data_IF_394255344444
#
_entry.id   IF_394255344444
#
_cell.length_a   1.000
_cell.length_b   1.000
_cell.length_c   1.000
_cell.angle_alpha   90.00
_cell.angle_beta   90.00
_cell.angle_gamma   90.00
#
_symmetry.space_group_name_H-M   'P 1'
#
loop_
_entity.id
_entity.type
_entity.pdbx_description
1 polymer ?
#
# COMPACT_ATOMS: atom_id res chain seq x y z
N UNK A 1 100.65 55.02 -15.76
CA UNK A 1 99.73 55.85 -14.91
C UNK A 1 98.73 54.95 -14.29
N UNK A 2 98.60 54.68 -13.20
CA UNK A 2 97.22 53.80 -12.57
C UNK A 2 95.71 53.57 -13.31
N UNK A 3 95.41 52.83 -13.36
CA UNK A 3 94.91 51.46 -12.88
C UNK A 3 94.16 51.62 -11.90
N UNK A 4 92.46 50.86 -12.77
CA UNK A 4 91.40 50.20 -11.90
C UNK A 4 91.29 50.06 -10.29
N UNK A 5 90.47 50.95 -10.17
CA UNK A 5 89.97 50.77 -8.61
C UNK A 5 88.18 49.54 -8.49
N UNK A 6 89.24 48.29 -7.73
CA UNK A 6 88.61 46.74 -8.10
C UNK A 6 87.46 47.36 -6.42
N UNK A 7 85.87 46.95 -6.13
CA UNK A 7 85.64 47.24 -5.19
C UNK A 7 85.71 45.65 -4.55
N UNK A 8 86.19 45.97 -2.72
CA UNK A 8 86.16 45.18 -2.17
C UNK A 8 85.45 45.06 -1.11
N UNK A 9 85.05 44.02 -0.96
CA UNK A 9 83.58 43.49 -0.13
C UNK A 9 83.97 43.67 1.37
N UNK A 10 83.72 44.53 1.78
CA UNK A 10 83.08 45.08 3.35
C UNK A 10 82.33 44.03 3.70
N UNK A 11 83.23 43.06 4.70
CA UNK A 11 82.50 42.28 5.81
C UNK A 11 81.19 42.26 6.20
N UNK A 12 80.25 41.64 6.82
CA UNK A 12 78.91 41.28 7.14
C UNK A 12 79.46 41.67 8.87
N UNK A 13 79.29 42.81 9.86
CA UNK A 13 79.44 43.25 10.92
C UNK A 13 77.96 42.41 11.41
N UNK A 14 78.37 41.61 12.32
CA UNK A 14 76.95 40.73 12.72
C UNK A 14 76.48 41.65 13.74
N UNK A 15 75.35 42.26 13.52
CA UNK A 15 74.46 42.99 15.29
C UNK A 15 74.53 41.45 15.93
N UNK A 16 74.76 41.03 17.30
CA UNK A 16 74.00 40.26 17.88
C UNK A 16 72.46 39.50 18.27
N UNK A 17 72.13 39.10 17.37
CA UNK A 17 71.14 38.89 17.75
C UNK A 17 70.54 38.62 19.07
N UNK A 18 69.87 38.88 19.78
CA UNK A 18 69.22 39.03 21.05
C UNK A 18 68.15 37.39 20.64
N UNK A 19 69.06 36.41 21.35
CA UNK A 19 68.66 34.90 20.98
C UNK A 19 67.04 35.07 21.98
N UNK A 20 67.05 35.53 23.35
CA UNK A 20 65.97 35.78 23.94
C UNK A 20 64.80 36.30 23.49
N UNK A 21 65.06 37.56 22.65
CA UNK A 21 63.74 38.24 22.20
C UNK A 21 63.09 37.14 20.88
N UNK A 22 64.10 36.31 19.78
CA UNK A 22 63.45 36.25 19.18
C UNK A 22 62.86 34.94 19.47
N UNK A 23 63.08 34.36 20.69
CA UNK A 23 62.31 32.55 21.28
C UNK A 23 61.62 33.30 21.95
N UNK A 24 60.95 34.38 22.59
CA UNK A 24 59.42 35.04 22.59
C UNK A 24 58.80 35.73 21.81
N UNK A 25 59.06 36.12 20.27
CA UNK A 25 58.39 36.41 19.05
C UNK A 25 57.92 35.00 18.47
N UNK A 26 58.91 33.63 18.78
CA UNK A 26 58.07 32.46 18.28
C UNK A 26 57.16 31.75 18.82
N UNK A 27 57.41 32.24 20.40
CA UNK A 27 56.23 31.33 21.28
C UNK A 27 55.11 32.69 21.49
N UNK A 28 55.19 33.79 21.33
CA UNK A 28 54.33 34.68 20.89
C UNK A 28 53.19 34.31 19.74
N UNK A 29 54.11 34.14 18.57
CA UNK A 29 53.20 34.03 17.12
C UNK A 29 52.48 32.43 17.26
N UNK A 30 53.34 31.43 17.82
CA UNK A 30 52.42 30.09 18.30
C UNK A 30 51.39 30.47 19.22
N UNK A 31 50.75 31.17 20.13
CA UNK A 31 49.83 31.81 20.78
C UNK A 31 48.85 32.33 20.30
N UNK A 32 49.38 33.24 19.01
CA UNK A 32 48.51 34.41 17.99
C UNK A 32 47.71 33.34 17.58
N UNK A 33 48.61 32.42 16.55
CA UNK A 33 48.16 31.39 15.85
C UNK A 33 47.03 30.26 16.41
N UNK A 34 47.40 29.92 17.70
CA UNK A 34 46.36 28.96 18.26
C UNK A 34 45.26 29.90 18.79
N UNK A 35 45.10 31.25 19.09
CA UNK A 35 44.04 32.32 19.50
C UNK A 35 43.44 32.15 17.81
N UNK A 36 44.05 32.61 16.73
CA UNK A 36 43.03 32.99 15.87
C UNK A 36 42.77 31.20 15.25
N UNK A 37 42.86 30.05 15.68
CA UNK A 37 42.61 29.05 15.41
C UNK A 37 41.11 28.69 16.07
N UNK A 38 41.22 28.97 17.46
CA UNK A 38 40.22 28.89 18.19
C UNK A 38 39.66 29.91 17.92
N UNK A 39 39.42 31.10 17.26
CA UNK A 39 38.40 31.59 17.12
C UNK A 39 37.80 31.43 16.08
N UNK A 40 38.35 31.33 15.07
CA UNK A 40 37.84 30.74 14.06
C UNK A 40 37.04 28.96 13.91
N UNK A 41 37.34 28.43 14.69
CA UNK A 41 36.72 27.33 15.77
C UNK A 41 35.33 27.49 16.06
N UNK A 42 35.14 29.27 17.05
CA UNK A 42 34.33 29.26 17.95
C UNK A 42 33.04 29.81 16.80
N UNK A 43 33.46 30.19 15.48
CA UNK A 43 33.03 31.10 14.78
C UNK A 43 32.18 30.07 14.17
N UNK A 44 32.80 28.42 13.59
CA UNK A 44 32.42 27.40 13.44
C UNK A 44 31.09 27.44 13.68
N UNK A 45 31.34 26.98 15.77
CA UNK A 45 30.46 26.24 16.59
C UNK A 45 29.02 27.63 16.51
N UNK A 46 28.99 28.77 16.56
CA UNK A 46 28.10 29.85 16.16
C UNK A 46 27.94 29.48 15.10
N UNK A 47 27.76 29.90 13.92
CA UNK A 47 27.65 29.19 12.73
C UNK A 47 26.44 27.57 12.77
N UNK A 48 27.62 26.92 13.05
CA UNK A 48 26.89 25.39 13.55
C UNK A 48 25.82 24.97 14.16
N UNK A 49 25.64 25.92 15.29
CA UNK A 49 24.55 26.00 15.71
C UNK A 49 23.27 27.14 15.56
N UNK A 50 23.72 28.03 14.89
CA UNK A 50 22.36 28.71 13.84
C UNK A 50 21.54 27.92 12.74
N UNK A 51 22.61 27.35 12.13
CA UNK A 51 22.13 26.28 11.05
C UNK A 51 21.66 24.74 11.42
N UNK A 52 21.53 24.65 12.86
CA UNK A 52 21.04 23.79 13.43
C UNK A 52 19.46 24.00 14.26
N UNK A 53 19.20 25.25 14.52
CA UNK A 53 17.93 25.97 14.97
C UNK A 53 17.35 26.37 13.71
N UNK A 54 17.71 26.36 12.39
CA UNK A 54 17.10 27.07 11.37
C UNK A 54 16.88 25.82 10.48
N UNK A 55 17.31 24.89 10.63
CA UNK A 55 16.68 23.25 10.26
C UNK A 55 15.45 22.49 11.27
N UNK A 56 16.07 23.12 12.85
CA UNK A 56 15.02 21.98 13.55
C UNK A 56 13.50 22.66 13.79
N UNK A 57 13.39 23.87 13.38
CA UNK A 57 12.17 24.33 13.48
C UNK A 57 11.12 23.99 12.16
N UNK A 58 11.83 24.24 10.93
CA UNK A 58 10.90 23.42 9.95
C UNK A 58 10.71 21.71 9.81
N UNK A 59 11.80 21.35 10.50
CA UNK A 59 11.28 19.32 10.34
C UNK A 59 10.75 19.78 11.94
N UNK A 60 10.98 20.61 12.65
CA UNK A 60 9.27 19.76 13.66
C UNK A 60 8.26 20.16 13.01
N UNK A 61 7.76 21.63 12.56
CA UNK A 61 6.64 21.94 11.55
C UNK A 61 5.98 20.73 10.82
N UNK A 62 7.02 20.40 10.05
CA UNK A 62 6.71 19.19 9.24
C UNK A 62 6.62 17.64 9.76
N UNK A 63 7.34 17.83 10.82
CA UNK A 63 6.72 16.42 11.44
C UNK A 63 5.31 16.27 12.22
N UNK A 64 5.16 17.60 12.72
CA UNK A 64 3.67 17.76 13.38
C UNK A 64 2.92 17.44 12.16
N UNK A 65 2.78 18.26 10.79
CA UNK A 65 1.91 18.08 9.76
C UNK A 65 1.80 17.06 9.64
N UNK A 66 2.61 15.93 9.28
CA UNK A 66 2.80 14.56 8.30
C UNK A 66 2.06 13.77 10.00
N UNK A 67 1.83 14.03 11.08
CA UNK A 67 1.25 13.96 12.14
C UNK A 67 -0.46 13.99 12.11
N UNK A 68 -0.49 14.99 11.92
CA UNK A 68 -2.31 15.37 11.52
C UNK A 68 -2.54 14.50 9.84
N UNK A 69 -1.70 14.50 9.40
CA UNK A 69 -2.53 14.09 7.55
C UNK A 69 -2.35 12.24 8.11
N UNK A 70 -1.28 11.59 8.44
CA UNK A 70 -1.55 10.27 9.00
C UNK A 70 -2.74 10.01 9.83
N UNK A 71 -3.54 10.83 10.96
CA UNK A 71 -4.44 10.46 11.74
C UNK A 71 -5.93 10.83 10.50
N UNK A 72 -5.38 11.44 9.55
CA UNK A 72 -6.72 11.90 8.51
C UNK A 72 -6.69 10.36 7.46
N UNK A 73 -5.72 10.16 6.82
CA UNK A 73 -5.48 8.95 6.16
C UNK A 73 -6.22 7.81 7.47
N UNK A 74 -5.86 7.21 8.64
CA UNK A 74 -6.25 6.42 9.13
C UNK A 74 -7.61 6.85 9.65
N UNK A 75 -8.50 7.39 9.82
CA UNK A 75 -10.03 8.01 9.61
C UNK A 75 -10.38 7.35 8.27
N UNK A 76 -9.96 7.98 6.97
CA UNK A 76 -10.73 7.75 5.86
C UNK A 76 -10.72 6.57 5.24
N UNK A 77 -9.26 5.55 6.03
CA UNK A 77 -8.71 4.40 5.97
C UNK A 77 -10.35 3.39 6.60
N UNK A 78 -10.39 4.01 7.40
CA UNK A 78 -11.78 3.52 8.54
C UNK A 78 -13.06 3.55 8.22
N UNK A 79 -13.33 4.59 7.55
CA UNK A 79 -14.48 5.22 6.72
C UNK A 79 -14.71 4.09 5.83
N UNK A 80 -13.38 4.28 4.38
CA UNK A 80 -13.41 3.19 3.37
C UNK A 80 -14.75 2.11 3.55
N UNK A 81 -13.32 1.25 4.56
CA UNK A 81 -13.52 0.13 5.28
C UNK A 81 -15.14 -0.05 5.74
N UNK A 82 -15.38 1.10 6.41
CA UNK A 82 -17.00 0.38 6.42
C UNK A 82 -17.69 0.66 5.47
N UNK A 83 -17.71 2.16 4.57
CA UNK A 83 -18.51 2.02 3.43
C UNK A 83 -18.40 0.43 2.13
N UNK A 84 -17.28 0.03 2.01
CA UNK A 84 -17.06 -1.36 1.32
C UNK A 84 -17.75 -2.45 2.39
N UNK A 85 -17.82 -2.65 3.19
CA UNK A 85 -18.52 -3.46 4.28
C UNK A 85 -20.00 -3.20 3.95
N UNK A 86 -20.26 -2.18 3.69
CA UNK A 86 -22.12 -1.98 3.91
C UNK A 86 -22.17 -1.95 2.01
N UNK A 87 -21.57 -1.41 1.38
CA UNK A 87 -21.57 -2.38 -0.15
C UNK A 87 -21.92 -3.31 -0.04
N UNK A 88 -21.17 -4.29 0.37
CA UNK A 88 -21.05 -5.83 0.08
C UNK A 88 -22.41 -6.74 0.87
N UNK A 89 -22.91 -5.56 1.72
CA UNK A 89 -24.15 -5.72 2.79
C UNK A 89 -25.37 -5.96 1.71
N UNK A 90 -25.17 -5.17 1.06
CA UNK A 90 -26.03 -4.11 -0.33
C UNK A 90 -26.47 -5.36 -1.46
N UNK A 91 -25.02 -5.86 -1.58
CA UNK A 91 -25.39 -6.36 -2.56
C UNK A 91 -25.54 -7.97 -2.30
N UNK A 92 -25.21 -8.07 -0.95
CA UNK A 92 -25.92 -9.56 -0.76
C UNK A 92 -27.12 -9.25 -0.13
N UNK A 93 -27.93 -8.58 0.07
CA UNK A 93 -29.58 -8.20 -0.06
C UNK A 93 -30.10 -7.89 -1.27
N UNK A 94 -29.77 -7.44 -2.13
CA UNK A 94 -29.61 -7.27 -3.76
C UNK A 94 -30.14 -8.70 -4.63
N UNK A 95 -28.65 -9.59 -4.63
CA UNK A 95 -28.53 -10.89 -4.53
C UNK A 95 -29.66 -11.65 -3.95
N UNK A 96 -29.99 -11.78 -2.43
CA UNK A 96 -31.75 -12.26 -2.46
C UNK A 96 -32.78 -11.87 -2.16
N UNK A 97 -32.89 -10.35 -2.90
CA UNK A 97 -33.97 -10.42 -3.44
C UNK A 97 -34.07 -10.57 -4.76
N UNK A 98 -33.07 -10.61 -5.75
CA UNK A 98 -33.47 -11.42 -6.79
C UNK A 98 -34.21 -12.17 -7.30
N UNK A 99 -32.80 -13.79 -6.24
CA UNK A 99 -33.33 -14.63 -6.16
C UNK A 99 -34.98 -15.06 -5.50
N UNK A 100 -35.53 -14.70 -4.47
CA UNK A 100 -36.70 -14.18 -3.72
C UNK A 100 -37.82 -14.11 -5.11
N UNK A 101 -37.45 -12.71 -5.70
CA UNK A 101 -38.31 -12.44 -7.26
C UNK A 101 -38.59 -13.16 -7.92
N UNK A 102 -36.89 -14.26 -8.60
CA UNK A 102 -37.07 -15.12 -9.50
C UNK A 102 -38.50 -16.40 -8.91
N UNK A 103 -37.76 -16.62 -7.76
CA UNK A 103 -38.70 -17.79 -7.10
C UNK A 103 -40.27 -17.84 -7.14
N UNK A 104 -40.40 -16.17 -6.69
CA UNK A 104 -42.03 -15.93 -7.17
C UNK A 104 -42.62 -16.03 -8.04
N UNK A 105 -41.76 -15.41 -9.24
CA UNK A 105 -42.56 -15.44 -10.81
C UNK A 105 -42.30 -16.78 -10.93
N UNK A 106 -41.02 -17.52 -10.88
CA UNK A 106 -41.57 -18.68 -11.72
C UNK A 106 -42.59 -20.34 -10.73
N UNK A 107 -42.92 -19.71 -9.01
CA UNK A 107 -43.80 -20.65 -8.24
C UNK A 107 -45.30 -20.46 -9.28
N UNK A 108 -45.48 -21.59 -9.46
CA UNK A 108 -47.27 -22.43 -9.82
C UNK A 108 -48.15 -22.55 -8.50
N UNK A 109 -49.16 -21.92 -8.42
CA UNK A 109 -49.77 -22.70 -7.48
C UNK A 109 -51.21 -23.61 -7.96
N UNK A 110 -51.17 -23.58 -9.24
CA UNK A 110 -52.20 -24.73 -9.71
C UNK A 110 -51.72 -25.98 -10.17
N UNK A 111 -50.46 -26.17 -9.63
CA UNK A 111 -49.73 -27.72 -9.94
C UNK A 111 -49.40 -27.58 -10.93
N UNK A 112 -49.62 -27.13 -12.00
CA UNK A 112 -48.68 -27.24 -13.63
C UNK A 112 -47.28 -26.44 -13.14
N UNK A 113 -45.99 -27.00 -13.76
CA UNK A 113 -44.93 -26.68 -13.81
C UNK A 113 -44.51 -26.71 -15.39
N UNK A 114 -44.22 -25.32 -16.00
CA UNK A 114 -43.67 -25.61 -16.90
C UNK A 114 -42.08 -24.89 -17.09
N UNK A 115 -41.61 -25.96 -17.02
CA UNK A 115 -39.76 -25.69 -17.31
C UNK A 115 -39.00 -25.83 -18.48
N UNK A 116 -38.46 -24.40 -18.82
CA UNK A 116 -37.31 -24.03 -20.11
C UNK A 116 -35.91 -24.38 -19.27
N UNK A 117 -35.35 -25.11 -19.95
CA UNK A 117 -34.10 -25.64 -19.66
C UNK A 117 -33.29 -24.94 -20.67
N UNK A 118 -32.80 -23.87 -20.56
CA UNK A 118 -31.70 -23.18 -21.52
C UNK A 118 -29.88 -24.00 -21.48
N UNK A 119 -29.19 -23.53 -22.53
CA UNK A 119 -27.32 -24.30 -22.45
C UNK A 119 -27.87 -25.82 -22.03
N UNK A 120 -28.28 -26.58 -23.11
CA UNK A 120 -28.57 -27.62 -22.40
C UNK A 120 -27.14 -28.54 -22.68
N UNK A 121 -26.33 -28.18 -23.94
CA UNK A 121 -25.34 -29.18 -24.61
C UNK A 121 -24.12 -28.33 -23.48
N UNK A 122 -24.31 -27.36 -22.40
CA UNK A 122 -23.29 -26.84 -21.98
C UNK A 122 -23.57 -27.75 -20.60
N UNK A 123 -24.78 -27.35 -20.15
CA UNK A 123 -25.20 -28.28 -18.84
C UNK A 123 -25.10 -29.91 -18.92
N UNK A 124 -25.27 -30.66 -20.50
CA UNK A 124 -24.53 -32.13 -20.59
C UNK A 124 -23.05 -32.24 -20.39
N UNK A 125 -22.52 -31.21 -20.62
CA UNK A 125 -20.60 -30.83 -20.49
C UNK A 125 -20.20 -31.00 -19.07
N UNK A 126 -21.07 -30.47 -18.29
CA UNK A 126 -21.11 -29.88 -16.66
C UNK A 126 -21.16 -31.16 -15.86
N UNK A 127 -22.49 -31.93 -16.57
CA UNK A 127 -23.03 -33.17 -15.84
C UNK A 127 -21.89 -34.19 -16.20
N UNK A 128 -20.89 -34.51 -17.54
CA UNK A 128 -20.23 -35.33 -17.87
C UNK A 128 -19.11 -35.14 -17.24
N UNK A 129 -18.70 -33.95 -17.24
CA UNK A 129 -17.47 -33.46 -16.00
C UNK A 129 -17.43 -33.61 -14.56
N UNK A 130 -18.54 -34.04 -14.21
CA UNK A 130 -18.62 -34.17 -12.84
C UNK A 130 -19.33 -33.13 -11.56
N UNK A 131 -19.07 -31.79 -12.63
CA UNK A 131 -19.24 -30.67 -11.44
C UNK A 131 -20.83 -30.26 -10.82
N UNK A 132 -21.34 -31.29 -11.57
CA UNK A 132 -23.62 -30.83 -11.26
C UNK A 132 -23.95 -32.00 -11.83
N UNK A 133 -24.27 -32.71 -10.96
CA UNK A 133 -25.13 -34.33 -10.71
C UNK A 133 -26.60 -34.16 -11.43
N UNK A 134 -27.04 -33.07 -11.08
CA UNK A 134 -28.50 -32.87 -11.31
C UNK A 134 -28.82 -31.37 -10.98
N UNK A 135 -29.81 -30.71 -12.03
CA UNK A 135 -30.50 -29.49 -12.19
C UNK A 135 -31.69 -29.39 -10.96
N UNK A 136 -31.98 -28.85 -10.81
CA UNK A 136 -33.24 -28.49 -9.59
C UNK A 136 -34.13 -26.99 -10.65
N UNK A 137 -35.34 -27.90 -10.66
CA UNK A 137 -36.50 -26.62 -10.62
C UNK A 137 -36.74 -25.76 -10.03
N UNK A 138 -37.71 -24.22 -10.26
CA UNK A 138 -38.45 -23.47 -9.35
C UNK A 138 -39.46 -24.36 -8.83
N UNK A 139 -40.18 -24.16 -7.27
CA UNK A 139 -40.94 -24.61 -6.66
C UNK A 139 -42.06 -24.56 -7.22
N UNK A 140 -43.27 -25.71 -6.78
CA UNK A 140 -44.56 -25.44 -7.26
C UNK A 140 -45.43 -26.22 -6.62
N UNK A 141 -46.53 -25.61 -6.28
CA UNK A 141 -47.64 -25.64 -5.31
C UNK A 141 -48.81 -26.70 -5.50
N UNK A 142 -49.56 -28.04 -5.23
CA UNK A 142 -50.87 -28.40 -5.83
C UNK A 142 -51.80 -27.40 -5.39
N UNK A 143 -51.62 -25.98 -4.67
CA UNK A 143 -53.05 -25.35 -4.44
C UNK A 143 -52.01 -24.70 -3.36
N UNK A 144 -53.06 -23.36 -3.49
CA UNK A 144 -52.74 -22.10 -2.39
C UNK A 144 -52.19 -22.40 -1.21
N UNK A 145 -52.51 -23.77 -0.37
CA UNK A 145 -52.08 -24.13 0.80
C UNK A 145 -52.11 -25.78 0.63
N UNK A 146 -51.59 -26.23 -0.55
CA UNK A 146 -50.83 -27.47 -0.92
C UNK A 146 -49.50 -27.76 -0.52
N UNK A 147 -48.95 -28.93 -1.25
CA UNK A 147 -48.03 -29.47 -0.86
C UNK A 147 -47.17 -28.73 -1.81
N UNK A 148 -45.75 -28.63 -1.39
CA UNK A 148 -44.36 -27.93 -2.01
C UNK A 148 -43.85 -29.20 -2.63
N UNK A 149 -43.55 -28.89 -4.35
CA UNK A 149 -42.96 -29.46 -4.80
C UNK A 149 -41.59 -28.91 -5.84
N UNK A 150 -40.81 -30.00 -6.07
CA UNK A 150 -39.64 -29.66 -7.24
C UNK A 150 -39.81 -30.95 -7.96
N UNK A 151 -38.81 -30.25 -8.99
CA UNK A 151 -38.22 -31.32 -9.83
C UNK A 151 -37.29 -31.19 -10.29
N UNK A 152 -36.25 -32.47 -10.36
CA UNK A 152 -34.62 -32.64 -10.46
C UNK A 152 -34.93 -33.07 -11.62
N UNK A 153 -33.91 -32.74 -12.60
CA UNK A 153 -32.92 -33.31 -13.96
C UNK A 153 -32.13 -34.22 -13.76
N UNK A 154 -31.71 -35.06 -14.25
CA UNK A 154 -30.09 -35.31 -14.54
C UNK A 154 -30.28 -35.45 -15.87
N UNK A 155 -29.12 -34.97 -16.65
CA UNK A 155 -29.14 -34.92 -18.23
C UNK A 155 -28.34 -35.52 -18.55
N UNK A 156 -27.45 -36.86 -17.29
CA UNK A 156 -26.19 -37.26 -17.81
C UNK A 156 -26.58 -38.85 -17.49
N UNK A 157 -27.96 -39.41 -16.80
CA UNK A 157 -28.33 -40.47 -16.03
C UNK A 157 -27.34 -40.17 -14.91
N UNK A 158 -27.36 -41.78 -14.52
CA UNK A 158 -26.42 -42.27 -13.25
C UNK A 158 -26.97 -43.42 -13.09
N UNK A 159 -25.61 -43.87 -12.61
CA UNK A 159 -25.40 -45.94 -12.48
C UNK A 159 -25.60 -46.23 -14.22
N UNK A 160 -26.27 -47.35 -14.10
CA UNK A 160 -26.46 -48.21 -15.62
C UNK A 160 -26.92 -47.47 -16.60
N UNK A 161 -27.44 -46.17 -16.50
CA UNK A 161 -27.85 -45.63 -17.32
C UNK A 161 -26.92 -44.08 -17.63
N UNK A 162 -25.74 -43.76 -17.34
CA UNK A 162 -24.99 -42.90 -17.38
C UNK A 162 -24.86 -42.53 -19.01
N UNK A 163 -24.53 -41.42 -19.27
CA UNK A 163 -24.81 -41.14 -21.03
C UNK A 163 -26.10 -41.55 -22.27
N UNK A 164 -26.41 -42.32 -21.37
CA UNK A 164 -27.88 -42.31 -22.28
C UNK A 164 -28.84 -42.16 -22.08
N UNK A 165 -29.67 -42.30 -20.95
CA UNK A 165 -30.60 -41.33 -20.62
C UNK A 165 -30.67 -40.07 -19.23
N UNK A 166 -31.88 -39.35 -19.69
CA UNK A 166 -32.17 -38.21 -19.15
C UNK A 166 -33.31 -38.76 -17.59
N UNK A 167 -32.62 -38.70 -16.11
CA UNK A 167 -33.75 -39.18 -15.41
C UNK A 167 -34.35 -37.71 -15.26
N UNK A 168 -36.00 -37.58 -14.57
CA UNK A 168 -36.52 -36.63 -14.23
C UNK A 168 -37.67 -37.43 -13.24
N UNK A 169 -36.54 -36.49 -12.17
CA UNK A 169 -37.26 -37.37 -10.48
C UNK A 169 -38.07 -36.07 -10.12
N UNK A 170 -39.42 -36.13 -9.41
CA UNK A 170 -40.01 -35.48 -8.35
C UNK A 170 -39.61 -35.01 -6.67
N UNK A 171 -39.40 -34.36 -6.42
CA UNK A 171 -39.12 -34.54 -4.70
C UNK A 171 -40.45 -33.43 -3.82
N UNK A 172 -40.76 -33.67 -3.02
CA UNK A 172 -41.75 -34.04 -2.01
C UNK A 172 -41.28 -32.15 -0.98
#
# INVERSE_FOLDING_TARGET
MRLSLRWSACNSSNVPMNTNAFSQTMNLNKTVNMITSNKKANENMKHLGNGLIVHNNPLQYQSQEHSLLQISCEQKDACNKKLKSNQDECEKKFQQITKLLQDVHCTSYDGTLIWKIRDVSRKITETQSGKHTSIKSSVLYSSSNGYKMSVSLSLNGGGDAEDTHIIISRSL
#
